data_IF_399490629836
#
_entry.id   IF_399490629836
#
_cell.length_a   1.000
_cell.length_b   1.000
_cell.length_c   1.000
_cell.angle_alpha   90.00
_cell.angle_beta   90.00
_cell.angle_gamma   90.00
#
_symmetry.space_group_name_H-M   'P 1'
#
loop_
_entity.id
_entity.type
_entity.pdbx_description
1 polymer ?
#
# COMPACT_ATOMS: atom_id res chain seq x y z
N UNK A 1 -5.50 -28.15 0.39
CA UNK A 1 -4.28 -28.57 0.95
C UNK A 1 -3.24 -27.67 1.57
N UNK A 2 -2.92 -27.19 2.48
CA UNK A 2 -1.93 -26.59 2.47
C UNK A 2 -0.55 -26.91 2.64
N UNK A 3 0.33 -26.70 2.55
CA UNK A 3 1.84 -27.07 2.64
C UNK A 3 2.43 -27.50 3.43
N UNK A 4 1.62 -27.20 5.16
CA UNK A 4 1.58 -28.09 6.02
C UNK A 4 0.42 -28.33 6.08
N UNK A 5 -0.53 -29.66 6.27
CA UNK A 5 -1.67 -30.16 6.50
C UNK A 5 -1.77 -30.59 7.45
N UNK A 6 -0.73 -30.80 8.90
CA UNK A 6 -0.98 -31.11 9.94
C UNK A 6 -0.72 -29.98 11.09
N UNK A 7 -0.70 -28.98 10.74
CA UNK A 7 -0.41 -27.48 11.70
C UNK A 7 -1.58 -26.93 11.77
N UNK A 8 -2.79 -27.51 12.86
CA UNK A 8 -3.72 -25.88 13.04
C UNK A 8 -3.06 -24.91 13.72
N UNK A 9 -2.19 -24.46 12.90
CA UNK A 9 -1.33 -23.40 13.38
C UNK A 9 -2.27 -22.36 14.04
N UNK A 10 -2.54 -22.03 14.78
CA UNK A 10 -3.25 -20.51 15.19
C UNK A 10 -2.79 -18.97 14.53
N UNK A 11 -3.66 -18.47 13.91
CA UNK A 11 -3.12 -17.63 13.15
C UNK A 11 -2.77 -16.39 13.70
N UNK A 12 -3.21 -16.22 15.31
CA UNK A 12 -2.74 -15.42 16.29
C UNK A 12 -1.70 -15.45 16.52
N UNK A 13 -0.97 -16.79 16.67
CA UNK A 13 0.57 -17.24 17.07
C UNK A 13 1.04 -17.32 16.19
N UNK A 14 1.10 -17.36 14.45
CA UNK A 14 1.62 -16.93 13.16
C UNK A 14 2.06 -15.42 13.27
N UNK A 15 0.89 -14.60 13.26
CA UNK A 15 1.33 -13.27 13.75
C UNK A 15 2.35 -13.10 14.74
N UNK A 16 1.74 -13.20 15.84
CA UNK A 16 3.08 -13.11 16.65
C UNK A 16 4.20 -13.39 16.34
N UNK A 17 4.39 -14.82 16.00
CA UNK A 17 6.06 -14.93 15.68
C UNK A 17 6.11 -13.90 14.64
N UNK A 18 5.70 -13.57 13.60
CA UNK A 18 5.85 -12.16 12.50
C UNK A 18 6.24 -10.80 13.12
N UNK A 19 5.54 -10.76 14.24
CA UNK A 19 5.59 -9.58 14.79
C UNK A 19 7.18 -9.24 15.38
N UNK A 20 7.83 -10.45 16.22
CA UNK A 20 8.50 -10.79 16.96
C UNK A 20 9.88 -11.14 15.76
N UNK A 21 9.59 -11.33 14.80
CA UNK A 21 10.75 -11.32 13.65
C UNK A 21 11.28 -10.18 13.02
N UNK A 22 9.46 -9.17 12.84
CA UNK A 22 10.00 -7.85 12.49
C UNK A 22 10.42 -7.27 13.64
N UNK A 23 10.36 -7.33 14.81
CA UNK A 23 10.85 -6.65 15.65
C UNK A 23 12.21 -6.21 15.45
N UNK A 24 13.01 -7.33 15.38
CA UNK A 24 14.17 -8.04 15.58
C UNK A 24 14.79 -7.38 14.00
N UNK A 25 14.51 -7.72 13.22
CA UNK A 25 14.56 -6.92 11.65
C UNK A 25 14.95 -5.94 11.67
N UNK A 26 13.58 -4.75 12.37
CA UNK A 26 14.18 -3.47 12.47
C UNK A 26 14.83 -2.74 13.47
N UNK A 27 15.69 -3.35 14.26
CA UNK A 27 16.84 -2.76 15.37
C UNK A 27 17.62 -2.38 14.41
N UNK A 28 18.49 -3.37 13.36
CA UNK A 28 19.58 -2.93 12.44
C UNK A 28 19.38 -2.08 11.40
N UNK A 29 18.31 -2.09 10.97
CA UNK A 29 18.04 -1.10 9.59
C UNK A 29 18.89 -0.59 8.99
N UNK A 30 20.11 -0.27 8.33
CA UNK A 30 20.93 0.92 7.40
C UNK A 30 20.62 0.66 6.25
N UNK A 31 20.12 1.96 5.50
CA UNK A 31 19.67 2.08 4.13
C UNK A 31 20.76 1.70 3.14
N UNK A 32 21.43 1.16 3.59
CA UNK A 32 22.80 0.02 2.05
C UNK A 32 22.26 -1.17 2.35
N UNK A 33 21.94 -1.40 3.40
CA UNK A 33 21.46 -3.43 3.92
C UNK A 33 19.99 -3.63 2.56
N UNK A 34 19.12 -2.90 3.13
CA UNK A 34 17.58 -2.16 2.43
C UNK A 34 17.21 -2.03 1.51
N UNK A 35 18.87 -1.64 0.60
CA UNK A 35 18.42 -1.69 -0.97
C UNK A 35 18.81 -2.68 -1.53
N UNK A 36 19.89 -3.39 -0.86
CA UNK A 36 20.19 -5.37 -1.54
C UNK A 36 19.04 -5.80 -1.37
N UNK A 37 18.45 -6.01 -0.04
CA UNK A 37 17.22 -6.42 0.07
C UNK A 37 16.03 -6.51 -1.04
N UNK A 38 15.67 -5.09 -1.24
CA UNK A 38 14.43 -4.54 -2.13
C UNK A 38 15.04 -5.22 -3.39
N UNK A 39 16.12 -5.17 -3.93
CA UNK A 39 16.70 -5.61 -4.96
C UNK A 39 16.16 -7.37 -4.84
N UNK A 40 16.54 -8.02 -4.04
CA UNK A 40 16.19 -9.32 -4.20
C UNK A 40 14.54 -9.34 -3.92
N UNK A 41 13.82 -8.54 -3.16
CA UNK A 41 12.28 -8.59 -3.06
C UNK A 41 11.76 -8.18 -4.59
N UNK A 42 12.14 -7.24 -5.21
CA UNK A 42 11.97 -7.24 -6.42
C UNK A 42 11.75 -8.71 -8.07
N UNK A 43 13.24 -9.29 -7.21
CA UNK A 43 13.06 -10.17 -8.38
C UNK A 43 12.23 -11.34 -7.84
N UNK A 44 11.89 -11.93 -6.82
CA UNK A 44 10.68 -12.65 -5.95
C UNK A 44 9.93 -12.31 -6.41
N UNK A 45 9.48 -10.80 -6.11
CA UNK A 45 8.12 -10.48 -6.96
C UNK A 45 7.56 -10.77 -8.68
N UNK A 46 9.08 -10.35 -9.26
CA UNK A 46 9.08 -10.53 -10.85
C UNK A 46 8.90 -11.89 -11.01
N UNK A 47 9.50 -12.67 -10.34
CA UNK A 47 9.00 -13.96 -10.55
C UNK A 47 7.94 -14.95 -10.61
N UNK A 48 7.25 -13.97 -9.26
CA UNK A 48 5.88 -14.86 -8.39
C UNK A 48 4.61 -13.86 -9.39
N UNK A 49 4.91 -12.77 -9.96
CA UNK A 49 4.20 -12.01 -10.97
C UNK A 49 4.26 -12.78 -12.20
N UNK A 50 5.40 -13.16 -12.71
CA UNK A 50 5.89 -14.29 -14.23
C UNK A 50 4.51 -15.74 -13.71
N UNK A 51 4.93 -16.08 -12.92
CA UNK A 51 4.02 -17.68 -12.39
C UNK A 51 2.38 -17.48 -12.58
N UNK A 52 1.99 -16.40 -11.69
CA UNK A 52 0.77 -15.44 -12.07
C UNK A 52 0.38 -15.66 -13.63
N UNK A 53 0.99 -14.73 -14.36
CA UNK A 53 0.78 -14.71 -15.72
C UNK A 53 0.38 -16.22 -15.82
N UNK A 54 1.59 -16.86 -15.68
CA UNK A 54 1.77 -18.48 -16.51
C UNK A 54 0.33 -19.13 -16.01
N UNK A 55 0.00 -18.86 -15.00
CA UNK A 55 -1.56 -19.93 -14.46
C UNK A 55 -2.60 -19.39 -15.17
N UNK A 56 -2.35 -17.93 -14.96
CA UNK A 56 -3.96 -17.05 -15.49
C UNK A 56 -3.73 -17.70 -17.00
N UNK A 57 -2.73 -17.08 -17.95
CA UNK A 57 -2.95 -18.12 -19.32
C UNK A 57 -3.31 -19.59 -19.59
N UNK A 58 -2.76 -20.12 -18.86
CA UNK A 58 -2.98 -21.92 -19.15
C UNK A 58 -4.14 -21.95 -18.70
N UNK A 59 -4.65 -21.54 -17.52
CA UNK A 59 -5.97 -22.29 -17.02
C UNK A 59 -7.46 -21.83 -17.43
N UNK A 60 -7.25 -21.15 -18.43
CA UNK A 60 -8.07 -21.00 -19.53
C UNK A 60 -9.07 -19.56 -19.10
N UNK A 61 -9.14 -18.00 -19.65
CA UNK A 61 -9.75 -17.00 -18.84
C UNK A 61 -11.16 -16.99 -19.73
N UNK A 62 -12.12 -16.41 -18.69
CA UNK A 62 -13.63 -16.70 -19.00
C UNK A 62 -13.80 -15.56 -20.40
N UNK A 63 -14.99 -15.45 -21.45
CA UNK A 63 -15.30 -14.50 -22.09
C UNK A 63 -15.73 -13.63 -21.23
N UNK A 64 -15.51 -11.71 -21.75
CA UNK A 64 -15.63 -10.45 -20.88
C UNK A 64 -17.14 -10.66 -21.17
N UNK A 65 -18.13 -11.21 -22.27
CA UNK A 65 -19.40 -11.33 -21.79
C UNK A 65 -19.85 -12.15 -20.93
N UNK A 66 -19.16 -12.91 -20.03
CA UNK A 66 -19.80 -13.86 -18.88
C UNK A 66 -20.22 -12.44 -17.45
N UNK A 67 -19.52 -11.33 -17.69
CA UNK A 67 -19.71 -10.53 -15.96
C UNK A 67 -20.24 -9.58 -16.82
N UNK A 68 -20.96 -8.65 -15.48
CA UNK A 68 -21.61 -7.63 -16.09
C UNK A 68 -20.68 -6.87 -15.83
N UNK A 69 -20.80 -5.70 -16.77
CA UNK A 69 -20.16 -4.57 -17.43
C UNK A 69 -20.09 -3.69 -15.93
N UNK A 70 -20.92 -3.58 -15.21
CA UNK A 70 -21.01 -2.29 -14.38
C UNK A 70 -21.54 -3.05 -13.07
N UNK A 71 -20.32 -3.00 -11.62
CA UNK A 71 -21.05 -3.12 -10.77
C UNK A 71 -21.81 -2.15 -9.75
N UNK A 72 -22.12 -2.56 -8.93
CA UNK A 72 -22.77 -1.74 -7.28
C UNK A 72 -22.02 -0.25 -7.16
N UNK A 73 -22.32 0.55 -6.94
CA UNK A 73 -22.39 1.62 -6.61
C UNK A 73 -20.87 1.66 -5.36
N UNK A 74 -21.33 0.90 -3.49
CA UNK A 74 -20.24 0.96 -3.23
C UNK A 74 -19.31 0.21 -3.47
N UNK A 75 -19.44 -1.08 -4.62
CA UNK A 75 -17.90 -1.97 -4.66
C UNK A 75 -17.45 -1.05 -5.67
N UNK A 76 -17.57 0.15 -6.56
CA UNK A 76 -16.95 1.10 -6.94
C UNK A 76 -16.13 2.30 -6.50
N UNK A 77 -16.91 2.45 -5.33
CA UNK A 77 -16.22 3.42 -4.40
C UNK A 77 -14.99 2.57 -3.41
N UNK A 78 -15.11 1.35 -3.19
CA UNK A 78 -14.31 0.36 -2.85
C UNK A 78 -12.66 0.25 -3.66
N UNK A 79 -13.35 -0.28 -5.07
CA UNK A 79 -12.64 -0.25 -6.19
C UNK A 79 -11.55 1.21 -6.26
N UNK A 80 -11.87 1.97 -6.27
CA UNK A 80 -11.48 3.36 -6.61
C UNK A 80 -10.73 3.92 -5.14
N UNK A 81 -10.80 3.50 -3.93
CA UNK A 81 -10.04 3.66 -2.89
C UNK A 81 -8.81 2.55 -2.95
N UNK A 82 -9.26 1.06 -3.26
CA UNK A 82 -7.89 0.36 -3.21
C UNK A 82 -6.88 0.83 -4.00
N UNK A 83 -7.74 1.09 -5.55
CA UNK A 83 -6.76 1.60 -6.55
C UNK A 83 -5.72 3.05 -6.21
N UNK A 84 -6.42 3.88 -5.04
CA UNK A 84 -5.50 5.03 -4.49
C UNK A 84 -4.78 4.37 -3.66
N UNK A 85 -4.62 3.64 -3.09
CA UNK A 85 -3.82 2.76 -2.26
C UNK A 85 -2.52 2.55 -2.67
N UNK A 86 -3.22 1.65 -4.18
CA UNK A 86 -2.14 0.91 -4.96
C UNK A 86 -1.22 1.97 -5.48
N UNK A 87 -1.41 3.21 -5.59
CA UNK A 87 -0.27 4.22 -6.22
C UNK A 87 0.19 5.09 -5.04
N UNK A 88 0.04 4.54 -3.52
CA UNK A 88 0.61 5.35 -2.59
C UNK A 88 2.25 5.03 -2.49
N UNK A 89 2.73 6.13 -2.73
CA UNK A 89 4.34 6.19 -2.69
C UNK A 89 5.21 7.84 -2.28
N UNK A 90 4.04 8.53 -2.42
CA UNK A 90 4.64 9.92 -2.31
C UNK A 90 5.24 10.38 -1.61
N UNK A 91 5.39 9.67 0.38
CA UNK A 91 6.82 9.68 0.49
C UNK A 91 7.70 9.60 0.57
N UNK A 92 8.00 8.29 -0.42
CA UNK A 92 9.25 7.91 -0.88
C UNK A 92 9.96 8.86 -1.85
N UNK A 93 8.94 9.58 -2.15
CA UNK A 93 9.35 10.41 -3.80
C UNK A 93 10.97 11.13 -3.44
N UNK A 94 11.06 12.24 -2.08
CA UNK A 94 11.82 13.08 -1.88
C UNK A 94 13.16 12.28 -1.32
N UNK A 95 13.03 11.22 0.00
CA UNK A 95 14.59 10.54 -0.12
C UNK A 95 14.85 10.17 -1.39
N UNK A 96 14.01 9.25 -2.26
CA UNK A 96 14.56 8.77 -3.56
C UNK A 96 15.22 9.39 -4.60
N UNK A 97 14.43 10.85 -5.19
CA UNK A 97 15.05 11.82 -5.29
C UNK A 97 16.54 12.33 -5.22
N UNK A 98 16.42 12.67 -3.46
CA UNK A 98 17.59 13.04 -3.09
C UNK A 98 19.07 12.28 -3.13
N UNK A 99 18.61 11.00 -3.26
CA UNK A 99 19.84 9.91 -3.36
C UNK A 99 20.00 9.71 -4.65
N UNK A 100 19.37 10.15 -5.77
CA UNK A 100 19.86 9.98 -7.06
C UNK A 100 20.94 10.00 -7.64
N UNK A 101 21.96 9.95 -8.10
CA UNK A 101 22.94 10.33 -8.71
C UNK A 101 22.48 11.52 -9.90
N UNK A 102 21.11 12.12 -10.53
CA UNK A 102 21.37 12.69 -11.25
C UNK A 102 19.57 13.15 -10.30
N UNK A 103 19.45 14.31 -9.76
CA UNK A 103 18.18 14.34 -8.81
C UNK A 103 17.06 15.30 -10.14
N UNK A 104 17.81 15.93 -11.24
CA UNK A 104 17.30 16.46 -12.00
C UNK A 104 16.16 15.24 -12.92
N UNK A 105 16.57 14.42 -13.02
CA UNK A 105 16.19 13.51 -13.83
C UNK A 105 14.59 12.74 -13.66
N UNK A 106 15.15 12.46 -12.02
CA UNK A 106 13.68 11.89 -11.35
C UNK A 106 12.32 12.48 -12.03
N UNK A 107 11.73 13.34 -12.29
CA UNK A 107 10.79 14.51 -12.46
C UNK A 107 10.33 14.77 -13.67
N UNK A 108 11.43 14.85 -14.96
CA UNK A 108 11.77 14.73 -16.34
C UNK A 108 10.27 13.73 -17.20
N UNK A 109 10.02 14.56 -18.06
CA UNK A 109 9.07 13.71 -19.11
C UNK A 109 8.86 12.32 -19.30
N UNK A 110 10.85 11.86 -19.14
CA UNK A 110 10.68 10.38 -19.31
C UNK A 110 11.61 9.89 -18.65
N UNK A 111 11.43 10.69 -17.43
CA UNK A 111 11.90 10.58 -16.21
C UNK A 111 11.63 8.83 -15.02
N UNK A 112 12.56 9.07 -14.28
CA UNK A 112 12.32 7.50 -13.32
C UNK A 112 10.90 7.65 -12.68
N UNK A 113 10.38 8.86 -12.46
CA UNK A 113 9.05 8.45 -11.21
C UNK A 113 7.83 7.95 -12.91
N UNK A 114 7.78 9.04 -13.89
CA UNK A 114 6.91 8.62 -15.08
C UNK A 114 7.21 7.51 -15.73
N UNK A 115 8.45 6.67 -15.79
CA UNK A 115 8.62 5.52 -16.17
C UNK A 115 8.20 4.59 -15.50
N UNK A 116 8.35 4.68 -13.76
CA UNK A 116 8.25 3.65 -12.78
C UNK A 116 6.42 3.78 -12.76
N UNK A 117 5.25 4.79 -12.88
CA UNK A 117 4.13 4.46 -12.66
C UNK A 117 3.37 4.07 -14.03
N UNK A 118 4.22 4.45 -15.16
CA UNK A 118 3.41 3.58 -16.64
C UNK A 118 3.27 2.19 -15.93
N UNK A 119 4.47 1.74 -16.01
CA UNK A 119 5.16 0.20 -15.65
C UNK A 119 4.05 -0.24 -14.26
N UNK A 120 4.19 0.22 -13.51
CA UNK A 120 3.27 -0.08 -12.07
C UNK A 120 1.33 0.20 -12.89
N UNK A 121 1.23 1.09 -13.46
CA UNK A 121 -0.24 1.16 -13.66
C UNK A 121 -0.60 0.26 -14.85
N UNK A 122 -0.04 -0.31 -16.26
CA UNK A 122 0.18 -1.56 -16.35
C UNK A 122 0.37 -2.99 -16.08
N UNK A 123 1.18 -2.61 -15.02
CA UNK A 123 0.63 -4.38 -14.12
C UNK A 123 -0.61 -4.63 -13.50
N UNK A 124 -0.75 -3.49 -12.52
CA UNK A 124 -1.79 -3.42 -11.72
C UNK A 124 -2.77 -3.73 -12.82
N UNK A 125 -3.51 -3.01 -13.77
CA UNK A 125 -4.66 -3.41 -14.92
C UNK A 125 -4.44 -4.07 -15.40
N UNK A 126 -3.22 -5.06 -15.48
CA UNK A 126 -3.04 -6.24 -16.25
C UNK A 126 -3.47 -7.83 -15.31
N UNK A 127 -2.89 -7.40 -14.10
CA UNK A 127 -3.67 -8.55 -13.32
C UNK A 127 -4.80 -8.10 -12.63
N UNK A 128 -4.90 -6.76 -12.25
CA UNK A 128 -6.45 -6.73 -12.20
C UNK A 128 -7.57 -7.06 -13.10
N UNK A 129 -7.47 -7.12 -14.70
CA UNK A 129 -8.78 -7.48 -15.35
C UNK A 129 -8.23 -8.83 -15.69
N UNK A 130 -6.71 -9.57 -16.23
CA UNK A 130 -6.83 -11.16 -15.83
C UNK A 130 -7.58 -12.37 -15.16
N UNK A 131 -7.09 -11.48 -13.78
CA UNK A 131 -7.50 -11.98 -12.51
C UNK A 131 -8.76 -11.98 -12.61
N UNK A 132 -9.53 -10.69 -12.28
CA UNK A 132 -10.99 -11.23 -12.36
C UNK A 132 -11.49 -11.59 -13.40
N UNK A 133 -11.14 -11.86 -14.60
CA UNK A 133 -11.74 -12.76 -15.96
C UNK A 133 -11.61 -14.36 -15.21
N UNK A 134 -10.56 -14.36 -14.87
CA UNK A 134 -10.55 -16.24 -14.33
C UNK A 134 -11.48 -16.38 -13.12
N UNK A 135 -11.25 -15.50 -12.33
CA UNK A 135 -11.60 -15.70 -10.40
C UNK A 135 -13.11 -15.36 -10.66
N UNK A 136 -13.25 -14.11 -10.87
CA UNK A 136 -14.88 -13.27 -11.16
C UNK A 136 -14.95 -13.42 -9.70
N UNK A 137 -16.49 -12.91 -9.23
CA UNK A 137 -16.72 -12.88 -7.96
C UNK A 137 -15.80 -13.44 -6.79
N UNK A 138 -15.45 -14.82 -7.35
CA UNK A 138 -15.14 -15.62 -5.80
C UNK A 138 -13.50 -15.41 -5.71
N UNK A 139 -13.34 -13.94 -5.99
CA UNK A 139 -11.53 -13.24 -6.00
C UNK A 139 -12.01 -13.59 -4.77
N UNK A 140 -10.83 -13.73 -4.20
CA UNK A 140 -10.16 -13.30 -2.58
C UNK A 140 -9.15 -11.96 -2.44
N UNK A 141 -8.99 -11.33 -1.53
CA UNK A 141 -8.68 -9.74 -1.81
C UNK A 141 -6.95 -10.07 -1.81
N UNK A 142 -6.52 -11.16 -2.25
CA UNK A 142 -5.46 -11.28 -2.90
C UNK A 142 -4.96 -12.49 -3.97
N UNK A 143 -4.72 -11.96 -5.12
CA UNK A 143 -4.55 -12.94 -5.89
C UNK A 143 -3.67 -14.41 -5.71
N UNK A 144 -3.05 -14.28 -4.84
CA UNK A 144 -2.20 -15.41 -4.44
C UNK A 144 -2.62 -16.16 -3.71
N UNK A 145 -3.85 -15.92 -2.99
CA UNK A 145 -4.79 -16.78 -2.36
C UNK A 145 -5.57 -17.56 -3.22
N UNK A 146 -5.74 -17.03 -4.56
CA UNK A 146 -6.81 -18.18 -5.17
C UNK A 146 -6.12 -18.76 -6.14
N UNK A 147 -4.72 -18.66 -6.52
CA UNK A 147 -3.66 -19.85 -7.18
C UNK A 147 -3.81 -21.05 -6.27
N UNK A 148 -4.22 -22.17 -6.75
CA UNK A 148 -3.78 -23.44 -6.14
C UNK A 148 -2.94 -23.84 -5.59
N UNK A 149 -2.55 -24.59 -4.93
CA UNK A 149 -0.89 -25.35 -4.55
C UNK A 149 -0.83 -25.98 -5.56
N UNK A 150 -1.74 -26.93 -6.11
CA UNK A 150 -1.46 -28.29 -6.86
C UNK A 150 -2.25 -27.88 -8.13
N UNK A 151 -1.48 -27.89 -9.47
CA UNK A 151 -0.18 -28.43 -9.53
C UNK A 151 1.48 -28.24 -8.74
N UNK A 152 2.17 -28.79 -8.14
CA UNK A 152 3.64 -27.91 -7.58
C UNK A 152 4.03 -27.06 -8.27
N UNK A 153 3.84 -26.88 -9.65
CA UNK A 153 4.67 -25.86 -10.42
C UNK A 153 4.12 -24.30 -9.89
N UNK A 154 2.99 -24.29 -9.15
CA UNK A 154 2.85 -23.14 -8.76
C UNK A 154 2.68 -22.79 -7.60
N UNK A 155 3.07 -23.75 -6.68
CA UNK A 155 3.66 -23.85 -5.27
C UNK A 155 4.29 -22.79 -4.66
N UNK A 156 5.58 -22.22 -5.37
CA UNK A 156 6.59 -21.50 -5.13
C UNK A 156 5.69 -19.56 -5.19
N UNK A 157 4.52 -19.53 -5.54
CA UNK A 157 3.96 -18.15 -5.68
C UNK A 157 4.07 -18.02 -4.20
N UNK A 158 3.24 -18.70 -3.26
CA UNK A 158 3.08 -18.29 -1.65
C UNK A 158 4.22 -17.70 -1.36
N UNK A 159 5.46 -18.57 -1.15
CA UNK A 159 6.73 -18.65 -0.35
C UNK A 159 7.67 -17.26 -0.94
N UNK A 160 7.29 -16.78 -2.28
CA UNK A 160 7.81 -15.92 -3.06
C UNK A 160 7.33 -15.00 -2.39
N UNK A 161 6.38 -14.80 -2.58
CA UNK A 161 5.10 -13.33 -1.93
C UNK A 161 5.74 -13.04 -1.04
N UNK A 162 5.36 -13.98 0.04
CA UNK A 162 6.45 -13.95 1.45
C UNK A 162 7.25 -13.29 1.98
N UNK A 163 8.64 -13.80 1.45
CA UNK A 163 9.77 -13.09 1.35
C UNK A 163 9.82 -12.05 0.62
N UNK A 164 8.92 -11.25 -0.89
CA UNK A 164 8.94 -10.01 -1.19
C UNK A 164 8.42 -9.44 0.36
N UNK A 165 7.19 -9.69 0.30
CA UNK A 165 6.73 -8.57 1.71
C UNK A 165 7.34 -8.33 2.93
N UNK A 166 8.22 -9.41 3.43
CA UNK A 166 8.96 -9.55 4.57
C UNK A 166 9.99 -8.10 4.12
N UNK A 167 10.53 -8.44 3.05
CA UNK A 167 11.88 -7.19 2.57
C UNK A 167 11.15 -5.94 2.34
N UNK A 168 9.88 -5.92 1.87
CA UNK A 168 9.03 -4.44 1.35
C UNK A 168 8.60 -3.82 2.66
N UNK A 169 8.27 -4.71 3.96
CA UNK A 169 8.19 -4.24 5.01
C UNK A 169 9.18 -3.60 5.64
N UNK A 170 10.45 -4.25 5.63
CA UNK A 170 11.92 -3.04 6.06
C UNK A 170 12.06 -1.98 5.66
N UNK A 171 11.71 -1.82 3.92
CA UNK A 171 11.86 -0.78 3.57
C UNK A 171 10.96 0.44 3.86
N UNK A 172 9.62 -0.42 3.79
CA UNK A 172 8.65 0.37 4.07
C UNK A 172 8.69 0.98 5.93
N UNK A 173 8.67 0.44 6.60
CA UNK A 173 9.19 0.78 8.11
C UNK A 173 9.98 1.77 8.10
N UNK A 174 10.93 2.26 7.52
CA UNK A 174 11.96 2.76 7.74
C UNK A 174 11.81 4.44 7.50
N UNK A 175 10.81 5.21 6.65
CA UNK A 175 10.10 5.98 6.50
C UNK A 175 9.35 7.03 7.73
N UNK A 176 8.37 5.71 8.03
CA UNK A 176 7.78 6.90 9.44
C UNK A 176 8.75 6.28 11.20
N UNK A 177 9.59 5.50 10.65
CA UNK A 177 10.40 5.44 11.55
C UNK A 177 11.56 6.67 12.21
N UNK A 178 11.87 7.14 10.58
CA UNK A 178 12.55 8.01 10.45
C UNK A 178 11.61 9.21 10.58
N UNK A 179 10.31 9.23 10.85
CA UNK A 179 9.44 10.37 10.86
C UNK A 179 9.14 10.54 12.50
N UNK A 180 8.91 9.61 13.41
CA UNK A 180 8.69 9.79 14.60
C UNK A 180 9.85 9.77 15.05
N UNK A 181 11.32 9.55 14.60
CA UNK A 181 12.36 9.57 15.44
C UNK A 181 12.28 11.46 15.65
N UNK A 182 12.29 11.90 14.28
CA UNK A 182 12.56 13.43 14.30
C UNK A 182 11.69 13.76 15.04
N UNK A 183 10.26 13.58 14.93
CA UNK A 183 9.23 14.15 15.72
C UNK A 183 9.54 14.16 17.48
N UNK A 184 9.77 13.02 17.60
CA UNK A 184 10.70 12.71 19.01
C UNK A 184 11.86 13.43 19.58
N UNK A 185 12.66 14.08 18.40
CA UNK A 185 13.75 14.69 18.83
C UNK A 185 13.31 16.01 19.05
N UNK A 186 12.30 16.43 18.60
CA UNK A 186 11.91 17.36 19.04
C UNK A 186 10.86 17.88 20.37
N UNK A 187 10.70 17.07 20.65
CA UNK A 187 10.17 16.98 22.24
C UNK A 187 10.82 17.37 23.04
N UNK A 188 10.62 18.55 23.92
CA UNK A 188 11.40 18.87 25.12
C UNK A 188 11.58 18.06 26.30
N UNK A 189 11.22 16.49 26.55
CA UNK A 189 11.36 15.60 27.05
C UNK A 189 12.11 14.50 26.76
N UNK A 190 12.50 14.32 25.64
CA UNK A 190 13.19 13.66 24.45
C UNK A 190 14.73 14.76 25.09
N UNK A 191 14.44 15.97 24.25
CA UNK A 191 15.90 16.52 24.47
C UNK A 191 16.46 17.10 26.01
N UNK A 192 15.67 16.78 26.80
CA UNK A 192 16.69 16.64 28.08
C UNK A 192 16.91 15.62 28.55
N UNK A 193 16.36 14.42 28.09
CA UNK A 193 16.99 13.58 28.69
C UNK A 193 18.53 12.57 28.27
N UNK A 194 18.70 12.08 29.39
CA UNK A 194 20.36 11.29 29.15
C UNK A 194 20.48 10.43 27.98
N UNK A 195 21.99 10.55 27.09
CA UNK A 195 22.02 9.36 26.12
C UNK A 195 21.23 8.37 25.99
N UNK A 196 21.40 7.32 27.26
CA UNK A 196 20.79 6.44 27.63
C UNK A 196 19.74 6.15 27.73
N UNK A 197 18.51 7.06 27.59
CA UNK A 197 17.68 7.29 28.15
C UNK A 197 16.60 7.43 26.34
N UNK A 198 17.63 8.18 25.57
CA UNK A 198 17.26 8.76 24.36
C UNK A 198 16.99 7.44 23.43
N UNK A 199 18.60 6.55 23.76
CA UNK A 199 18.55 5.31 23.28
C UNK A 199 17.16 4.57 23.08
N UNK A 200 17.25 4.26 24.45
CA UNK A 200 15.72 3.23 24.82
C UNK A 200 14.18 3.98 23.96
N UNK A 201 14.26 4.95 24.64
CA UNK A 201 12.93 6.26 23.94
C UNK A 201 12.72 5.75 22.63
N UNK A 202 14.04 5.22 21.67
CA UNK A 202 14.05 5.42 20.03
C UNK A 202 13.48 3.93 19.71
N UNK A 203 13.99 3.32 20.53
CA UNK A 203 13.77 1.85 19.81
C UNK A 203 12.01 1.11 21.10
N UNK A 204 11.81 2.07 21.70
CA UNK A 204 10.62 2.06 22.60
C UNK A 204 9.81 2.37 21.15
N UNK A 205 9.98 3.33 20.87
CA UNK A 205 9.16 4.05 20.05
C UNK A 205 8.96 3.01 18.61
N UNK A 206 10.03 2.35 18.31
CA UNK A 206 10.35 1.23 16.89
C UNK A 206 9.64 0.36 16.94
N UNK A 207 9.49 -0.53 18.36
CA UNK A 207 8.39 -1.58 18.65
C UNK A 207 7.26 -0.97 18.65
N UNK A 208 6.97 0.01 19.06
CA UNK A 208 5.37 0.62 19.06
C UNK A 208 4.90 0.49 17.77
N UNK A 209 5.53 1.10 16.96
CA UNK A 209 5.41 1.14 15.61
C UNK A 209 4.94 -0.51 15.18
N UNK A 210 5.82 -1.28 15.28
CA UNK A 210 5.28 -2.63 14.85
C UNK A 210 4.44 -3.34 15.25
N UNK A 211 4.27 -2.82 16.74
CA UNK A 211 3.01 -3.24 17.45
C UNK A 211 1.74 -3.10 17.24
N UNK A 212 1.63 -1.32 16.51
CA UNK A 212 0.75 -0.66 16.10
C UNK A 212 0.08 -1.59 14.63
N UNK A 213 1.06 -1.64 14.09
CA UNK A 213 0.96 -2.10 12.52
C UNK A 213 0.17 -3.83 12.39
N UNK A 214 0.43 -4.60 13.76
CA UNK A 214 0.18 -5.96 13.49
C UNK A 214 -1.43 -5.90 14.50
N UNK A 215 -1.61 -4.70 15.49
CA UNK A 215 -2.51 -4.74 16.02
C UNK A 215 -3.77 -4.30 14.79
N UNK A 216 -3.55 -3.52 14.16
CA UNK A 216 -4.17 -3.22 13.13
C UNK A 216 -4.56 -4.36 11.91
N UNK A 217 -3.52 -5.58 11.75
CA UNK A 217 -4.17 -6.50 10.73
C UNK A 217 -4.51 -7.83 11.97
N UNK A 218 -5.01 -7.40 13.24
CA UNK A 218 -5.53 -8.22 13.88
C UNK A 218 -7.18 -8.22 13.91
N UNK A 219 -7.33 -6.76 14.04
CA UNK A 219 -8.45 -6.36 14.27
C UNK A 219 -9.67 -6.20 12.59
N UNK A 220 -9.01 -6.23 11.65
CA UNK A 220 -9.63 -5.79 10.12
C UNK A 220 -8.89 -7.44 9.41
N UNK A 221 -9.69 -8.14 9.98
CA UNK A 221 -9.06 -9.93 9.11
C UNK A 221 -9.07 -9.90 7.50
N UNK A 222 -10.05 -8.76 7.02
CA UNK A 222 -10.16 -8.53 5.34
C UNK A 222 -9.27 -7.68 5.35
N UNK A 223 -8.31 -8.09 4.05
CA UNK A 223 -7.34 -7.46 3.47
C UNK A 223 -7.54 -6.26 2.56
N UNK A 224 -8.74 -7.00 1.71
CA UNK A 224 -9.06 -5.76 0.77
C UNK A 224 -10.27 -4.51 1.16
N UNK A 225 -10.49 -4.77 2.82
CA UNK A 225 -11.09 -3.74 3.21
C UNK A 225 -9.86 -2.78 4.03
N UNK A 226 -9.26 -3.32 4.36
CA UNK A 226 -8.16 -2.80 4.89
C UNK A 226 -7.52 -1.74 4.36
N UNK A 227 -7.30 -2.15 2.76
CA UNK A 227 -6.85 -1.54 1.61
C UNK A 227 -7.78 -0.54 1.30
N UNK A 228 -8.96 -0.96 1.15
CA UNK A 228 -9.86 0.22 1.06
C UNK A 228 -10.29 1.56 2.41
N UNK A 229 -9.99 1.15 3.13
CA UNK A 229 -9.31 1.81 4.11
C UNK A 229 -9.05 2.82 4.13
N UNK A 230 -7.64 2.21 4.17
CA UNK A 230 -6.21 2.95 4.25
C UNK A 230 -6.18 4.00 2.80
N UNK A 231 -6.45 3.59 1.67
CA UNK A 231 -7.04 4.41 0.99
C UNK A 231 -7.73 5.21 1.03
N UNK A 232 -8.71 5.25 1.06
CA UNK A 232 -9.60 6.09 1.34
C UNK A 232 -9.37 7.07 1.99
N UNK A 233 -9.02 6.98 3.56
CA UNK A 233 -8.37 8.19 4.38
C UNK A 233 -7.08 8.80 4.37
N UNK A 234 -6.10 7.79 4.04
CA UNK A 234 -4.54 8.17 3.69
C UNK A 234 -4.44 8.72 2.57
N UNK A 235 -4.80 7.78 1.23
CA UNK A 235 -4.68 7.80 -0.35
C UNK A 235 -5.07 9.06 -0.56
N UNK A 236 -6.68 8.90 -0.40
CA UNK A 236 -7.01 10.26 -0.91
C UNK A 236 -6.73 11.86 -0.93
N UNK A 237 -6.54 11.60 0.47
CA UNK A 237 -6.01 13.21 1.46
C UNK A 237 -4.30 13.29 0.75
N UNK A 238 -3.80 12.13 0.56
CA UNK A 238 -2.28 12.40 0.47
C UNK A 238 -2.13 13.21 -1.23
N UNK A 239 -3.27 12.36 -1.73
CA UNK A 239 -2.75 12.54 -3.33
C UNK A 239 -3.58 13.75 -3.76
N UNK A 240 -4.51 13.77 -3.42
CA UNK A 240 -5.61 14.65 -3.96
C UNK A 240 -5.95 16.27 -3.09
N UNK A 241 -6.14 15.87 -2.03
CA UNK A 241 -6.44 17.12 -1.22
C UNK A 241 -5.10 18.01 -0.67
N UNK A 242 -4.20 17.45 -0.42
CA UNK A 242 -2.80 18.09 -0.01
C UNK A 242 -2.07 18.80 -1.05
N UNK A 243 -1.85 18.23 -2.17
CA UNK A 243 -1.17 19.05 -3.05
C UNK A 243 -1.86 20.02 -3.74
N UNK A 244 -3.44 19.97 -4.05
CA UNK A 244 -4.23 20.44 -4.29
C UNK A 244 -4.54 21.93 -3.63
N UNK A 245 -4.58 21.47 -2.10
CA UNK A 245 -4.96 22.70 -1.10
C UNK A 245 -3.45 23.44 -1.11
N UNK A 246 -2.23 23.09 -0.84
CA UNK A 246 -1.10 23.64 -1.07
C UNK A 246 -0.76 24.64 -2.18
N UNK A 247 -0.80 24.30 -2.81
CA UNK A 247 -0.56 24.76 -4.99
C UNK A 247 -1.54 25.41 -4.78
N UNK A 248 -2.79 25.34 -4.57
CA UNK A 248 -3.93 26.82 -4.22
C UNK A 248 -3.51 27.67 -3.59
N UNK A 249 -2.62 27.76 -2.46
CA UNK A 249 -2.00 28.41 -1.22
C UNK A 249 -1.20 29.07 -1.55
N UNK A 250 -0.10 28.51 -1.91
CA UNK A 250 1.22 28.66 -2.63
C UNK A 250 0.25 30.03 -4.05
N UNK A 251 -0.14 29.51 -4.97
CA UNK A 251 -0.34 30.70 -5.87
C UNK A 251 -1.04 31.51 -5.46
N UNK A 252 -2.10 31.63 -4.13
CA UNK A 252 -3.14 32.72 -3.91
C UNK A 252 -2.55 33.94 -4.09
N UNK A 253 -1.19 34.55 -3.44
CA UNK A 253 -0.99 35.92 -4.00
C UNK A 253 -0.56 36.37 -4.85
N UNK A 254 0.11 35.20 -6.19
CA UNK A 254 0.10 36.22 -7.34
C UNK A 254 -1.16 35.62 -8.07
N UNK A 255 -2.31 35.70 -7.63
CA UNK A 255 -3.66 35.19 -8.59
C UNK A 255 -3.95 36.68 -9.21
N UNK A 256 -3.85 37.28 -9.43
CA UNK A 256 -3.83 38.56 -10.22
C UNK A 256 -2.86 38.64 -11.60
N UNK A 257 -1.66 38.29 -11.26
CA UNK A 257 -0.70 37.62 -12.55
C UNK A 257 -1.14 36.33 -13.58
N UNK A 258 -1.75 35.27 -12.87
CA UNK A 258 -2.34 34.55 -13.95
C UNK A 258 -3.36 34.58 -14.26
N UNK A 259 -3.68 34.61 -16.03
CA UNK A 259 -4.06 34.71 -16.64
C UNK A 259 -5.87 33.84 -16.46
N UNK A 260 -7.16 33.62 -16.58
CA UNK A 260 -7.94 32.78 -16.23
C UNK A 260 -7.63 31.54 -14.80
N UNK A 261 -7.15 32.64 -13.30
CA UNK A 261 -6.52 32.10 -12.30
C UNK A 261 -8.17 31.01 -12.19
N UNK A 262 -9.23 32.14 -11.85
CA UNK A 262 -10.27 31.31 -11.19
C UNK A 262 -11.12 30.02 -12.17
N UNK A 263 -10.63 30.08 -13.39
CA UNK A 263 -11.12 29.18 -14.11
C UNK A 263 -10.16 28.02 -14.44
N UNK A 264 -8.69 28.34 -14.37
CA UNK A 264 -8.10 27.39 -14.80
C UNK A 264 -7.29 26.66 -13.45
N UNK A 265 -7.01 27.60 -12.96
CA UNK A 265 -6.36 27.31 -11.25
C UNK A 265 -7.09 26.43 -10.03
N UNK A 266 -8.32 27.46 -9.94
CA UNK A 266 -8.97 26.92 -8.95
C UNK A 266 -10.00 26.00 -8.92
N UNK A 267 -10.73 25.89 -10.23
CA UNK A 267 -11.65 25.45 -10.54
C UNK A 267 -11.12 23.83 -10.83
N UNK A 268 -9.93 23.66 -11.08
CA UNK A 268 -9.54 22.31 -11.54
C UNK A 268 -9.05 22.03 -9.75
N UNK A 269 -8.25 22.59 -8.76
CA UNK A 269 -7.74 22.30 -7.64
C UNK A 269 -9.34 22.16 -6.83
N UNK A 270 -10.51 22.76 -7.18
CA UNK A 270 -11.32 22.02 -6.60
C UNK A 270 -12.27 20.98 -7.00
N UNK A 271 -11.83 20.53 -8.22
CA UNK A 271 -12.53 19.46 -8.94
C UNK A 271 -11.29 18.26 -8.12
N UNK A 272 -10.17 18.43 -8.30
CA UNK A 272 -9.32 17.64 -7.24
C UNK A 272 -9.68 17.49 -5.45
N UNK A 273 -10.14 18.07 -4.87
CA UNK A 273 -10.19 18.40 -4.04
C UNK A 273 -11.65 17.94 -3.95
N UNK A 274 -12.96 17.91 -4.29
CA UNK A 274 -14.06 17.69 -4.31
C UNK A 274 -13.65 15.68 -4.55
N UNK A 275 -13.09 15.05 -5.55
CA UNK A 275 -12.65 13.51 -5.92
C UNK A 275 -12.13 13.29 -4.73
N UNK A 276 -11.38 13.57 -4.04
CA UNK A 276 -10.89 13.60 -2.77
C UNK A 276 -11.82 13.41 -1.82
N UNK A 277 -12.48 14.11 -1.39
CA UNK A 277 -13.67 14.31 -0.10
C UNK A 277 -14.56 12.91 -0.53
N UNK A 278 -14.99 13.13 -1.95
CA UNK A 278 -15.80 12.04 -2.51
C UNK A 278 -15.04 10.61 -1.77
N UNK A 279 -14.13 10.43 -2.35
CA UNK A 279 -13.10 9.37 -2.08
C UNK A 279 -12.36 8.78 -0.35
N UNK A 280 -12.93 10.06 0.28
CA UNK A 280 -12.70 9.70 1.67
C UNK A 280 -13.77 9.25 2.32
N UNK A 281 -14.55 9.72 2.19
CA UNK A 281 -16.38 9.60 3.09
C UNK A 281 -16.75 8.89 2.04
N UNK A 282 -16.89 8.56 0.88
CA UNK A 282 -17.80 7.45 0.05
C UNK A 282 -17.12 6.08 0.51
N UNK A 283 -15.95 5.95 0.10
CA UNK A 283 -14.80 5.03 0.44
C UNK A 283 -14.94 4.32 2.04
N UNK A 284 -14.68 5.35 2.93
CA UNK A 284 -15.14 5.27 4.13
C UNK A 284 -16.30 4.76 4.77
N UNK A 285 -17.40 5.12 4.42
CA UNK A 285 -18.18 4.66 4.47
C UNK A 285 -19.14 3.30 4.11
N UNK A 286 -18.61 3.12 3.01
CA UNK A 286 -18.91 1.99 2.04
C UNK A 286 -17.91 0.41 2.56
N UNK A 287 -16.63 1.00 3.07
CA UNK A 287 -15.62 0.27 3.92
C UNK A 287 -16.59 0.18 5.23
N UNK A 288 -16.86 0.73 5.76
CA UNK A 288 -17.41 0.67 7.89
C UNK A 288 -18.85 -0.44 7.40
N UNK A 289 -19.41 -0.14 6.44
CA UNK A 289 -20.46 -1.18 6.20
C UNK A 289 -20.25 -2.04 6.23
N UNK A 290 -19.65 -2.54 4.97
CA UNK A 290 -18.83 -4.11 4.82
C UNK A 290 -18.34 -4.66 6.11
N UNK A 291 -17.56 -3.73 6.72
CA UNK A 291 -16.59 -3.94 7.86
C UNK A 291 -17.60 -5.06 8.96
N UNK A 292 -18.93 -3.99 9.03
CA UNK A 292 -20.16 -3.96 9.76
C UNK A 292 -20.92 -5.40 9.50
N UNK A 293 -21.21 -5.60 8.54
CA UNK A 293 -21.59 -6.82 7.84
C UNK A 293 -20.76 -7.78 7.70
N UNK A 294 -19.80 -8.01 7.77
CA UNK A 294 -18.99 -9.16 8.21
C UNK A 294 -18.66 -9.64 9.78
N UNK A 295 -18.60 -8.47 10.46
CA UNK A 295 -18.92 -9.19 11.98
C UNK A 295 -20.12 -9.30 12.23
N UNK A 296 -21.39 -8.84 11.72
CA UNK A 296 -22.48 -9.43 11.95
C UNK A 296 -22.76 -10.56 11.77
N UNK A 297 -22.15 -11.09 10.34
CA UNK A 297 -22.43 -12.56 10.07
C UNK A 297 -21.98 -13.66 10.33
N UNK A 298 -20.33 -13.65 11.49
CA UNK A 298 -19.43 -14.44 12.22
C UNK A 298 -20.22 -14.50 13.34
N UNK A 299 -21.27 -13.77 14.01
CA UNK A 299 -21.77 -13.62 15.11
C UNK A 299 -23.06 -14.78 15.04
N UNK A 300 -23.80 -14.92 13.55
CA UNK A 300 -24.95 -15.69 13.30
C UNK A 300 -24.29 -17.25 13.01
#
# INVERSE_FOLDING_TARGET
MSFFPHLTLNIYLVGFIVCLLLIVMNFKSSMRVVTYLSGLANICTALGMILIFVYLFTSGLYSVERFPAITNFNNLLIAFSIVMFSFEGISLVLPIQSKMLDPSGYGSRFGVLTTGMIVVVCMNAAVGFFGFLRFGEQSEGSITLNIPQVPYWFAPVKPLFIIAMFVSYLLQYYVPAQIFSRLMEKLKCHHNASNQQRYINLKLMRISLVIFSYAAAVLIPRLDLLLSLIGSLAGSTLAFILPATLELIYLWPDRGNISWFWLKVFTKHMIFISIGLLSCFGGLIATIMQIVDVFRSKSS
#
